data_IF_934935007870
#
_entry.id   IF_934935007870
#
_cell.length_a   1.000
_cell.length_b   1.000
_cell.length_c   1.000
_cell.angle_alpha   90.00
_cell.angle_beta   90.00
_cell.angle_gamma   90.00
#
_symmetry.space_group_name_H-M   'P 1'
#
loop_
_entity.id
_entity.type
_entity.pdbx_description
1 polymer ?
#
# COMPACT_ATOMS: atom_id res chain seq x y z
N UNK A 1 -0.98 -7.80 22.46
CA UNK A 1 0.08 -8.78 21.86
C UNK A 1 -0.32 -9.87 22.04
N UNK A 2 -1.15 -10.61 22.17
CA UNK A 2 -1.55 -12.02 22.20
C UNK A 2 -1.20 -12.73 21.32
N UNK A 3 -1.83 -11.90 19.70
CA UNK A 3 -1.97 -12.26 18.53
C UNK A 3 -0.26 -12.79 18.24
N UNK A 4 0.21 -11.62 18.40
CA UNK A 4 1.47 -11.41 17.59
C UNK A 4 2.38 -12.10 18.11
N UNK A 5 2.09 -12.81 19.35
CA UNK A 5 3.33 -13.52 20.40
C UNK A 5 3.07 -15.16 20.09
N UNK A 6 1.72 -15.05 19.55
CA UNK A 6 1.67 -16.82 19.10
C UNK A 6 1.51 -17.00 17.66
N UNK A 7 1.80 -16.17 16.82
CA UNK A 7 2.30 -16.72 15.55
C UNK A 7 3.31 -17.40 15.00
N UNK A 8 3.86 -17.79 15.57
CA UNK A 8 4.65 -18.89 15.38
C UNK A 8 4.92 -20.54 15.71
N UNK A 9 3.27 -20.43 16.92
CA UNK A 9 2.87 -21.29 17.76
C UNK A 9 1.39 -21.98 16.70
N UNK A 10 1.15 -20.80 15.90
CA UNK A 10 -0.20 -21.02 14.93
C UNK A 10 -0.35 -21.02 13.89
N UNK A 11 1.06 -20.37 13.63
CA UNK A 11 1.05 -20.63 11.75
C UNK A 11 2.40 -21.16 11.34
N UNK A 12 3.13 -21.32 12.20
CA UNK A 12 4.73 -21.57 11.78
C UNK A 12 5.79 -20.09 11.67
N UNK A 13 7.13 -20.30 11.90
CA UNK A 13 8.28 -20.07 12.01
C UNK A 13 8.45 -19.01 10.74
N UNK A 14 7.69 -19.28 10.10
CA UNK A 14 8.18 -18.88 8.06
C UNK A 14 7.24 -17.72 8.36
N UNK A 15 6.28 -17.30 9.16
CA UNK A 15 5.00 -16.46 9.27
C UNK A 15 5.46 -15.27 10.27
N UNK A 16 7.11 -15.67 11.04
CA UNK A 16 7.24 -14.60 12.16
C UNK A 16 7.81 -13.14 11.29
N UNK A 17 7.09 -12.59 10.24
CA UNK A 17 7.50 -12.01 9.22
C UNK A 17 7.47 -10.09 10.04
N UNK A 18 8.53 -9.10 9.35
CA UNK A 18 8.30 -7.92 9.62
C UNK A 18 7.14 -6.98 9.62
N UNK A 19 6.03 -7.77 8.67
CA UNK A 19 5.05 -7.02 8.78
C UNK A 19 3.75 -7.23 10.08
N UNK A 20 4.10 -8.43 10.74
CA UNK A 20 3.78 -9.22 11.87
C UNK A 20 4.28 -8.04 13.06
N UNK A 21 5.12 -7.97 12.99
CA UNK A 21 6.14 -7.21 13.96
C UNK A 21 5.80 -5.64 14.26
N UNK A 22 5.17 -5.24 12.74
CA UNK A 22 4.77 -3.52 12.95
C UNK A 22 3.42 -4.06 13.88
N UNK A 23 2.80 -4.50 13.83
CA UNK A 23 1.30 -4.80 14.55
C UNK A 23 1.28 -4.16 15.57
N UNK A 24 2.94 -4.34 15.99
CA UNK A 24 3.26 -4.26 17.66
C UNK A 24 2.90 -2.72 18.03
N UNK A 25 3.44 -2.22 16.80
CA UNK A 25 3.72 -0.41 16.88
C UNK A 25 2.57 -0.04 16.35
N UNK A 26 1.45 -0.48 15.90
CA UNK A 26 0.66 0.04 15.03
C UNK A 26 -0.24 1.00 16.22
N UNK A 27 -1.06 0.87 17.62
CA UNK A 27 -1.16 1.58 18.66
C UNK A 27 -1.02 2.85 18.63
N UNK A 28 0.81 2.90 19.13
CA UNK A 28 1.37 3.88 19.06
C UNK A 28 1.67 4.97 17.43
N UNK A 29 1.84 4.44 16.99
CA UNK A 29 1.29 5.29 15.45
C UNK A 29 0.40 5.40 15.13
N UNK A 30 -0.89 4.80 15.49
CA UNK A 30 -2.11 5.58 15.49
C UNK A 30 -2.48 6.69 16.71
N UNK A 31 -1.53 6.82 17.49
CA UNK A 31 -1.93 7.67 18.70
C UNK A 31 -0.92 8.92 18.04
N UNK A 32 -0.05 8.90 17.27
CA UNK A 32 1.15 10.14 17.19
C UNK A 32 0.64 10.61 15.57
N UNK A 33 -0.33 9.78 14.59
CA UNK A 33 -0.09 10.12 12.92
C UNK A 33 -1.59 10.10 13.09
N UNK A 34 -2.87 9.74 13.78
CA UNK A 34 -4.20 9.58 13.71
C UNK A 34 -4.05 7.70 13.04
N UNK A 35 -5.69 7.91 12.75
CA UNK A 35 -6.21 6.75 12.06
C UNK A 35 -5.44 6.22 10.91
N UNK A 36 -5.52 4.89 10.61
CA UNK A 36 -4.52 4.11 9.28
C UNK A 36 -4.69 5.14 8.22
N UNK A 37 -6.48 4.99 7.61
CA UNK A 37 -7.27 5.94 6.75
C UNK A 37 -5.96 7.01 6.50
N UNK A 38 -5.41 8.04 7.22
CA UNK A 38 -4.61 9.05 6.94
C UNK A 38 -2.90 8.86 6.09
N UNK A 39 -2.57 7.53 6.69
CA UNK A 39 -1.13 7.04 6.30
C UNK A 39 -0.91 5.41 5.49
N UNK A 40 -2.64 5.31 5.06
CA UNK A 40 -2.78 3.88 4.49
C UNK A 40 -1.97 4.41 2.40
N UNK A 41 -1.54 3.71 2.16
CA UNK A 41 -1.64 3.53 0.64
C UNK A 41 -2.76 3.26 -0.55
N UNK A 42 -3.88 3.41 -0.33
CA UNK A 42 -4.55 2.69 -1.15
C UNK A 42 -5.42 4.01 -2.29
N UNK A 43 -4.79 5.25 -1.89
CA UNK A 43 -5.50 6.63 -2.79
C UNK A 43 -4.05 6.15 -3.79
N UNK A 44 -2.96 6.05 -3.39
CA UNK A 44 -1.58 5.78 -4.27
C UNK A 44 -1.60 4.75 -5.31
N UNK A 45 -2.37 3.23 -4.73
CA UNK A 45 -2.72 1.90 -5.15
C UNK A 45 -3.63 2.46 -6.69
N UNK A 46 -4.92 3.13 -6.10
CA UNK A 46 -5.92 3.30 -6.94
C UNK A 46 -5.34 4.21 -7.99
N UNK A 47 -4.54 5.29 -7.85
CA UNK A 47 -3.95 6.06 -9.16
C UNK A 47 -3.27 5.72 -9.62
N UNK A 48 -2.19 4.31 -9.23
CA UNK A 48 -1.45 3.85 -9.64
C UNK A 48 -2.11 2.77 -11.16
N UNK A 49 -3.41 2.14 -10.47
CA UNK A 49 -4.12 1.52 -11.54
C UNK A 49 -4.47 2.83 -12.80
N UNK A 50 -5.21 4.03 -12.24
CA UNK A 50 -5.58 5.13 -13.29
C UNK A 50 -4.26 5.26 -14.69
N UNK A 51 -3.01 5.09 -13.89
CA UNK A 51 -1.90 5.71 -14.75
C UNK A 51 -1.58 4.20 -15.70
N UNK A 52 -1.80 2.88 -14.93
CA UNK A 52 -1.72 2.16 -16.12
C UNK A 52 -2.44 1.76 -17.06
N UNK A 53 -3.99 1.94 -16.75
CA UNK A 53 -5.01 2.22 -17.91
C UNK A 53 -4.97 2.71 -18.59
N UNK A 54 -3.77 4.16 -18.60
CA UNK A 54 -3.26 5.44 -19.84
C UNK A 54 -2.43 4.89 -20.73
N UNK A 55 -1.46 3.44 -20.19
CA UNK A 55 -0.36 2.60 -21.47
C UNK A 55 -1.11 1.70 -21.98
N UNK A 56 -1.47 1.94 -23.36
CA UNK A 56 -1.68 1.32 -24.42
C UNK A 56 -0.94 0.21 -25.14
N UNK A 57 0.56 0.87 -25.40
CA UNK A 57 2.14 0.32 -25.78
C UNK A 57 3.27 0.35 -25.15
N UNK A 58 4.11 -0.12 -25.45
CA UNK A 58 5.38 0.38 -24.72
C UNK A 58 6.17 1.28 -25.98
N UNK A 59 5.34 2.05 -26.55
CA UNK A 59 5.76 2.85 -27.31
C UNK A 59 5.27 4.28 -27.17
N UNK A 60 6.14 5.23 -26.73
CA UNK A 60 5.94 6.52 -25.98
C UNK A 60 4.88 6.71 -24.81
N UNK A 61 5.16 5.89 -23.88
CA UNK A 61 3.84 5.50 -22.44
C UNK A 61 3.95 7.02 -21.59
N UNK A 62 5.25 7.49 -21.90
CA UNK A 62 5.56 9.19 -21.21
C UNK A 62 4.48 10.33 -21.75
N UNK A 63 4.22 9.88 -23.37
CA UNK A 63 3.12 10.62 -24.20
C UNK A 63 1.85 10.25 -23.93
N UNK A 64 1.87 8.82 -23.84
CA UNK A 64 0.34 8.53 -23.56
C UNK A 64 -0.01 8.24 -22.00
N UNK A 65 0.72 8.72 -21.19
CA UNK A 65 0.32 9.36 -19.33
C UNK A 65 0.03 10.76 -19.71
N UNK A 66 1.03 11.45 -19.99
CA UNK A 66 0.84 13.04 -19.83
C UNK A 66 -0.50 13.18 -20.71
N UNK A 67 -0.76 13.03 -22.08
CA UNK A 67 -1.69 13.35 -22.65
C UNK A 67 -3.37 13.10 -22.66
N UNK A 68 -3.01 11.55 -21.61
CA UNK A 68 -4.78 11.70 -20.75
C UNK A 68 -4.95 12.09 -19.76
N UNK A 69 -3.98 12.69 -18.97
CA UNK A 69 -4.21 13.66 -18.25
C UNK A 69 -4.30 15.39 -18.62
N UNK A 70 -3.70 15.31 -19.59
CA UNK A 70 -4.12 16.79 -20.34
C UNK A 70 -5.27 16.93 -20.98
N UNK A 71 -5.89 15.75 -21.45
CA UNK A 71 -6.99 15.83 -22.41
C UNK A 71 -8.19 15.32 -21.55
N UNK A 72 -7.69 14.81 -19.85
CA UNK A 72 -9.04 15.16 -19.23
C UNK A 72 -9.78 16.77 -18.67
N UNK A 73 -10.90 16.35 -19.08
CA UNK A 73 -11.59 18.13 -18.40
C UNK A 73 -11.64 18.03 -16.59
#
# INVERSE_FOLDING_TARGET
FKFIENIEQLYGKEHLSFNVHLLAHLPKSLQNWGPLSTHDAFIYEDFNQKIKKTVKSSNGVESQICDSFITDP
#
